data_IF_724202381459
#
_entry.id   IF_724202381459
#
_cell.length_a   1.000
_cell.length_b   1.000
_cell.length_c   1.000
_cell.angle_alpha   90.00
_cell.angle_beta   90.00
_cell.angle_gamma   90.00
#
_symmetry.space_group_name_H-M   'P 1'
#
loop_
_entity.id
_entity.type
_entity.pdbx_description
1 polymer ?
#
# COMPACT_ATOMS: atom_id res chain seq x y z
N UNK A 1 -18.02 16.32 -1.82
CA UNK A 1 -17.90 16.22 -2.99
C UNK A 1 -15.98 16.12 -3.36
N UNK A 2 -15.34 15.51 -4.09
CA UNK A 2 -14.57 15.20 -4.84
C UNK A 2 -14.00 16.34 -5.72
N UNK A 3 -13.22 16.87 -5.41
CA UNK A 3 -12.36 18.55 -5.64
C UNK A 3 -11.77 18.01 -7.58
N UNK A 4 -12.33 18.76 -8.14
CA UNK A 4 -11.42 18.31 -9.51
C UNK A 4 -9.99 17.80 -9.81
N UNK A 5 -9.07 18.08 -8.43
CA UNK A 5 -7.97 17.58 -8.40
C UNK A 5 -7.81 16.40 -7.85
N UNK A 6 -8.64 15.95 -6.68
CA UNK A 6 -8.95 14.32 -6.72
C UNK A 6 -9.37 13.79 -7.88
N UNK A 7 -10.19 14.34 -8.45
CA UNK A 7 -10.84 13.47 -9.66
C UNK A 7 -9.84 12.93 -10.78
N UNK A 8 -8.59 14.04 -10.99
CA UNK A 8 -7.75 13.97 -12.02
C UNK A 8 -6.99 13.00 -11.63
N UNK A 9 -6.47 13.23 -10.28
CA UNK A 9 -5.58 11.54 -9.26
C UNK A 9 -6.07 10.33 -9.79
N UNK A 10 -7.78 10.20 -9.52
CA UNK A 10 -8.22 9.09 -9.23
C UNK A 10 -8.29 8.22 -10.62
N UNK A 11 -8.31 9.68 -11.72
CA UNK A 11 -8.67 8.50 -13.10
C UNK A 11 -7.42 8.66 -13.93
N UNK A 12 -6.30 8.87 -13.25
CA UNK A 12 -4.77 9.11 -13.90
C UNK A 12 -4.50 7.77 -13.13
N UNK A 13 -4.67 7.60 -11.85
CA UNK A 13 -4.20 5.94 -10.81
C UNK A 13 -4.99 4.71 -11.84
N UNK A 14 -6.33 4.74 -12.00
CA UNK A 14 -7.12 4.22 -13.10
C UNK A 14 -6.31 3.52 -14.24
N UNK A 15 -5.67 4.98 -15.15
CA UNK A 15 -5.36 4.40 -16.45
C UNK A 15 -3.87 4.23 -16.55
N UNK A 16 -3.02 4.39 -14.95
CA UNK A 16 -2.04 3.75 -14.75
C UNK A 16 -1.95 2.48 -14.51
N UNK A 17 -3.16 2.15 -13.89
CA UNK A 17 -3.30 0.76 -13.67
C UNK A 17 -3.85 -0.61 -14.63
N UNK A 18 -3.83 -0.02 -15.90
CA UNK A 18 -4.47 -0.45 -16.80
C UNK A 18 -3.89 -0.57 -18.11
N UNK A 19 -2.65 0.52 -18.30
CA UNK A 19 -1.68 0.97 -19.74
C UNK A 19 -0.34 1.33 -19.25
N UNK A 20 -0.24 0.56 -18.18
CA UNK A 20 0.67 1.03 -17.00
C UNK A 20 1.22 2.81 -17.01
N UNK A 21 2.20 3.33 -16.50
CA UNK A 21 2.65 4.96 -16.22
C UNK A 21 3.38 5.38 -17.80
N UNK A 22 4.07 4.76 -18.19
CA UNK A 22 4.34 5.12 -19.61
C UNK A 22 3.57 4.96 -20.74
N UNK A 23 2.45 4.10 -20.56
CA UNK A 23 1.44 4.38 -21.76
C UNK A 23 0.40 5.36 -21.48
N UNK A 24 0.37 6.35 -20.81
CA UNK A 24 -0.38 6.97 -20.17
C UNK A 24 -0.12 8.91 -20.57
N UNK A 25 -0.38 9.43 -21.42
CA UNK A 25 -0.42 10.91 -21.39
C UNK A 25 -1.88 11.86 -20.74
N UNK A 26 -0.50 13.23 -20.23
CA UNK A 26 -1.73 13.85 -19.68
C UNK A 26 -3.11 14.53 -20.60
N UNK A 27 -3.08 13.92 -21.87
CA UNK A 27 -4.14 14.28 -22.87
C UNK A 27 -4.94 13.20 -22.69
N UNK A 28 -4.63 11.66 -22.60
CA UNK A 28 -5.48 10.65 -22.36
C UNK A 28 -6.23 10.94 -20.80
N UNK A 29 -5.61 11.46 -19.63
CA UNK A 29 -5.85 11.42 -18.66
C UNK A 29 -7.51 12.57 -18.76
N UNK A 30 -6.87 14.35 -19.39
CA UNK A 30 -8.18 15.30 -19.94
C UNK A 30 -8.89 14.96 -20.49
N UNK A 31 -8.68 13.49 -21.83
CA UNK A 31 -9.86 13.55 -22.85
C UNK A 31 -10.91 12.39 -21.80
N UNK A 32 -10.10 11.25 -20.59
CA UNK A 32 -11.02 10.46 -19.59
C UNK A 32 -12.11 11.59 -18.79
N UNK A 33 -11.71 12.33 -18.69
CA UNK A 33 -12.05 13.62 -17.45
C UNK A 33 -13.11 14.18 -18.56
N UNK A 34 -13.03 14.38 -19.72
CA UNK A 34 -13.74 15.31 -20.77
C UNK A 34 -13.68 17.12 -20.32
N UNK A 35 -12.08 17.29 -20.15
CA UNK A 35 -11.42 18.21 -20.07
C UNK A 35 -10.82 18.70 -20.77
N UNK A 36 -10.17 20.19 -20.96
CA UNK A 36 -8.88 20.13 -21.64
C UNK A 36 -7.41 20.01 -21.20
N UNK A 37 -6.77 19.64 -21.57
CA UNK A 37 -5.10 19.44 -21.05
C UNK A 37 -4.56 20.80 -20.26
N UNK A 38 -5.36 22.31 -20.95
CA UNK A 38 -5.06 23.43 -20.33
C UNK A 38 -5.84 23.43 -18.61
N UNK A 39 -7.30 23.03 -18.47
CA UNK A 39 -7.67 22.78 -17.57
C UNK A 39 -7.00 21.77 -16.44
N UNK A 40 -6.47 20.74 -16.97
CA UNK A 40 -5.74 19.91 -15.64
C UNK A 40 -4.23 20.70 -15.27
N UNK A 41 -3.61 21.04 -16.12
CA UNK A 41 -2.15 22.12 -16.16
C UNK A 41 -2.80 22.88 -15.09
N UNK A 42 -4.08 23.62 -14.71
CA UNK A 42 -4.23 24.08 -13.61
C UNK A 42 -4.20 23.67 -12.16
N UNK A 43 -3.97 22.74 -12.33
CA UNK A 43 -4.03 21.45 -11.03
C UNK A 43 -2.61 20.82 -11.10
N UNK A 44 -1.98 20.54 -12.07
CA UNK A 44 -1.08 19.46 -12.08
C UNK A 44 0.50 20.11 -13.28
N UNK A 45 1.15 20.13 -12.55
CA UNK A 45 2.65 19.94 -13.92
C UNK A 45 2.67 19.96 -14.78
N UNK A 46 2.10 18.18 -14.78
CA UNK A 46 2.05 17.00 -15.83
C UNK A 46 2.05 15.73 -14.65
N UNK A 47 2.35 14.83 -15.97
CA UNK A 47 2.29 13.40 -15.67
C UNK A 47 3.23 12.70 -14.33
N UNK A 48 4.46 13.41 -14.27
CA UNK A 48 4.75 12.77 -12.82
C UNK A 48 4.32 13.75 -11.47
N UNK A 49 3.84 15.22 -11.11
CA UNK A 49 3.25 15.46 -10.30
C UNK A 49 2.04 15.26 -9.94
N UNK A 50 0.93 14.31 -11.22
CA UNK A 50 0.02 14.07 -10.78
C UNK A 50 0.62 12.57 -10.08
N UNK A 51 1.53 11.82 -10.30
CA UNK A 51 1.77 10.59 -9.87
C UNK A 51 2.46 11.20 -8.71
N UNK A 52 3.50 12.15 -8.35
CA UNK A 52 4.24 12.26 -6.92
C UNK A 52 2.70 12.97 -5.87
N UNK A 53 1.39 13.12 -6.43
CA UNK A 53 0.25 13.25 -5.39
C UNK A 53 -0.28 11.89 -5.20
N UNK A 54 -0.25 10.87 -5.79
CA UNK A 54 -0.68 9.65 -5.30
C UNK A 54 0.32 9.32 -4.46
N UNK A 55 1.17 9.11 -4.38
CA UNK A 55 2.33 8.75 -3.75
C UNK A 55 2.03 9.27 -2.04
N UNK A 56 1.67 10.71 -2.31
CA UNK A 56 1.95 11.25 -1.02
C UNK A 56 0.55 10.82 -0.52
N UNK A 57 -0.37 10.95 -1.26
CA UNK A 57 -1.79 10.42 -0.33
C UNK A 57 -1.53 9.30 0.40
N UNK A 58 -0.95 7.74 -0.44
CA UNK A 58 -0.79 7.32 0.34
C UNK A 58 -0.30 7.04 1.06
N UNK A 59 0.97 7.74 1.31
CA UNK A 59 1.81 7.81 2.70
C UNK A 59 1.25 8.05 3.42
N UNK A 60 0.36 9.59 3.39
CA UNK A 60 -0.30 10.14 4.47
C UNK A 60 -1.18 8.98 4.98
N UNK A 61 -2.34 8.29 3.88
CA UNK A 61 -3.31 7.20 4.63
C UNK A 61 -2.48 5.86 5.26
N UNK A 62 -1.41 5.67 5.13
CA UNK A 62 -0.26 4.45 5.42
C UNK A 62 -0.12 4.77 6.62
N UNK A 63 0.21 6.52 7.13
CA UNK A 63 0.52 7.04 8.35
C UNK A 63 -0.55 7.29 9.28
N UNK A 64 -2.07 7.52 8.86
CA UNK A 64 -3.04 7.54 9.63
C UNK A 64 -3.36 6.43 10.31
N UNK A 65 -3.20 5.56 9.71
CA UNK A 65 -3.81 3.94 9.67
C UNK A 65 -2.63 3.22 10.53
N UNK A 66 -1.32 3.66 10.67
CA UNK A 66 -0.21 3.27 12.03
C UNK A 66 -0.51 3.93 12.75
N UNK A 67 -0.68 4.86 13.27
CA UNK A 67 -1.20 6.28 14.47
C UNK A 67 -2.10 5.44 14.96
N UNK A 68 -3.27 5.05 14.58
CA UNK A 68 -4.74 4.81 14.60
C UNK A 68 -4.77 3.50 15.13
N UNK A 69 -3.59 2.90 14.45
CA UNK A 69 -3.39 1.25 15.27
C UNK A 69 -2.65 1.22 16.80
N UNK A 70 -1.70 2.41 16.95
CA UNK A 70 -0.60 2.65 17.77
C UNK A 70 0.86 1.68 17.67
N UNK A 71 0.60 1.54 15.76
CA UNK A 71 1.96 1.31 15.35
C UNK A 71 2.97 1.98 14.78
N UNK A 72 4.18 2.07 14.94
CA UNK A 72 5.32 3.19 13.94
C UNK A 72 5.22 3.55 12.64
N UNK A 73 4.73 4.84 12.36
CA UNK A 73 4.53 5.91 11.36
C UNK A 73 5.42 5.48 10.08
N UNK A 74 6.99 5.49 10.90
CA UNK A 74 8.34 5.45 10.07
C UNK A 74 8.98 4.63 10.31
N UNK A 75 10.47 4.27 9.82
CA UNK A 75 11.25 3.23 10.23
C UNK A 75 11.89 3.46 11.66
N UNK A 76 12.60 2.54 11.77
CA UNK A 76 12.96 2.16 13.02
C UNK A 76 13.80 3.30 13.61
N UNK A 77 14.87 3.32 12.64
CA UNK A 77 16.17 4.38 12.83
C UNK A 77 15.29 5.88 13.04
N UNK A 78 14.05 6.20 13.12
CA UNK A 78 13.81 6.97 13.43
C UNK A 78 12.61 7.27 14.38
N UNK A 79 12.14 5.84 14.50
CA UNK A 79 11.44 5.93 15.73
C UNK A 79 11.18 4.48 16.42
N UNK A 80 12.64 4.43 17.22
CA UNK A 80 13.38 3.29 18.06
C UNK A 80 12.59 2.95 19.08
N UNK A 81 11.36 3.99 20.01
CA UNK A 81 10.44 3.79 20.56
C UNK A 81 9.45 3.79 20.73
N UNK A 82 8.93 3.69 19.40
CA UNK A 82 7.43 3.14 18.99
C UNK A 82 7.49 1.90 18.45
N UNK A 83 8.85 1.23 18.24
CA UNK A 83 9.35 -0.26 17.90
C UNK A 83 9.04 -0.87 19.14
N UNK A 84 9.43 -0.31 19.92
CA UNK A 84 9.51 -0.80 21.10
C UNK A 84 8.01 -1.08 21.95
N UNK A 85 7.18 -0.31 21.90
CA UNK A 85 6.01 0.18 22.83
C UNK A 85 4.93 -0.65 22.03
N UNK A 86 5.24 -1.14 20.53
CA UNK A 86 4.15 -1.69 19.90
C UNK A 86 3.72 -2.94 20.65
N UNK A 87 2.50 -2.80 20.93
CA UNK A 87 1.95 -4.06 21.11
C UNK A 87 1.45 -5.47 20.05
N UNK A 88 1.85 -6.45 20.25
CA UNK A 88 2.12 -7.84 19.12
C UNK A 88 0.42 -7.58 18.78
N UNK A 89 -0.76 -7.33 19.78
CA UNK A 89 -2.19 -7.30 19.63
C UNK A 89 -2.50 -6.09 18.46
N UNK A 90 -1.92 -5.32 18.94
CA UNK A 90 -2.16 -4.29 17.70
C UNK A 90 -1.66 -3.92 16.41
N UNK A 91 -0.48 -4.61 16.76
CA UNK A 91 0.52 -4.87 14.91
C UNK A 91 -0.37 -6.03 14.11
N UNK A 92 -1.19 -6.74 14.77
CA UNK A 92 -2.02 -7.94 14.39
C UNK A 92 -2.95 -7.57 13.74
N UNK A 93 -3.77 -6.40 14.62
CA UNK A 93 -4.95 -5.30 14.05
C UNK A 93 -4.84 -5.08 13.31
N UNK A 94 -3.48 -4.14 13.12
CA UNK A 94 -2.76 -3.46 12.08
C UNK A 94 -2.82 -3.98 10.72
N UNK A 95 -2.17 -4.91 11.01
CA UNK A 95 -2.12 -6.13 9.39
C UNK A 95 -3.28 -6.16 8.87
N UNK A 96 -4.41 -6.31 9.87
CA UNK A 96 -5.48 -7.26 8.99
C UNK A 96 -6.44 -5.70 8.34
N UNK A 97 -6.05 -4.50 9.40
CA UNK A 97 -6.81 -3.30 8.58
C UNK A 97 -5.63 -3.12 7.28
N UNK A 98 -4.40 -3.09 7.34
CA UNK A 98 -4.08 -3.02 5.95
C UNK A 98 -4.00 -3.84 4.76
N UNK A 99 -4.97 -5.14 5.32
CA UNK A 99 -5.36 -6.48 4.33
C UNK A 99 -6.50 -5.60 3.40
N UNK A 100 -6.99 -5.18 4.50
CA UNK A 100 -8.90 -4.40 3.76
C UNK A 100 -8.49 -3.40 3.17
N UNK A 101 -7.93 -2.26 3.46
CA UNK A 101 -7.41 -1.13 2.91
C UNK A 101 -6.82 -1.24 1.60
N UNK A 102 -6.12 -2.20 1.41
CA UNK A 102 -5.21 -2.66 0.20
C UNK A 102 -5.74 -3.70 -0.92
N UNK A 103 -7.33 -4.04 -0.13
CA UNK A 103 -8.28 -4.50 -1.26
C UNK A 103 -9.22 -4.25 -1.29
N UNK A 104 -9.87 -3.45 0.06
CA UNK A 104 -11.33 -3.03 -0.19
C UNK A 104 -11.25 -1.30 -0.90
N UNK A 105 -10.66 -0.86 -0.43
CA UNK A 105 -10.63 1.13 -1.26
C UNK A 105 -10.05 1.00 -2.07
N UNK A 106 -10.74 1.69 -3.10
CA UNK A 106 -10.93 1.65 -4.33
C UNK A 106 -9.33 2.12 -4.81
N UNK A 107 -9.17 3.15 -4.02
CA UNK A 107 -7.78 3.85 -4.32
C UNK A 107 -6.84 3.14 -4.35
N UNK A 108 -6.58 2.22 -3.05
CA UNK A 108 -5.84 1.85 -2.63
C UNK A 108 -5.27 0.35 -3.28
N UNK A 109 -6.30 -0.31 -4.07
CA UNK A 109 -6.36 -1.56 -4.28
C UNK A 109 -6.29 -1.23 -5.77
N UNK A 110 -6.19 -0.15 -6.53
CA UNK A 110 -5.78 0.31 -7.88
C UNK A 110 -4.35 0.41 -7.90
N UNK A 111 -4.02 1.42 -7.03
CA UNK A 111 -2.65 1.74 -6.40
C UNK A 111 -1.50 0.32 -6.41
N UNK A 112 -1.86 -0.59 -5.74
CA UNK A 112 -1.48 -1.95 -5.39
C UNK A 112 -1.43 -2.30 -6.72
N UNK A 113 -2.63 -2.67 -8.14
CA UNK A 113 -2.45 -3.14 -9.26
C UNK A 113 -1.17 -2.52 -9.80
N UNK A 114 -1.25 -1.01 -10.04
CA UNK A 114 -0.58 -0.39 -10.32
C UNK A 114 1.04 -0.68 -10.06
N UNK A 115 1.65 -1.00 -9.22
CA UNK A 115 2.80 -0.82 -8.57
C UNK A 115 3.26 -2.20 -8.90
N UNK A 116 1.81 -3.50 -9.14
CA UNK A 116 2.59 -4.82 -9.33
C UNK A 116 3.00 -5.16 -10.71
N UNK A 117 2.26 -4.15 -11.77
CA UNK A 117 2.24 -4.20 -13.18
C UNK A 117 3.67 -3.44 -13.58
N UNK A 118 3.87 -2.24 -12.98
CA UNK A 118 5.08 -1.02 -13.07
C UNK A 118 6.61 -1.44 -12.35
N UNK A 119 6.30 -2.87 -11.37
CA UNK A 119 7.35 -3.28 -10.49
C UNK A 119 9.03 -3.58 -11.55
N UNK A 120 8.57 -4.07 -12.60
CA UNK A 120 9.59 -4.26 -13.67
C UNK A 120 10.06 -3.11 -14.70
N UNK A 121 8.96 -1.97 -14.67
CA UNK A 121 9.27 -1.11 -15.75
C UNK A 121 10.48 -0.30 -15.65
N UNK A 122 10.75 0.16 -14.12
CA UNK A 122 12.03 0.93 -13.52
C UNK A 122 12.76 0.65 -12.39
N UNK A 123 13.99 0.55 -12.13
CA UNK A 123 14.84 0.78 -11.04
C UNK A 123 13.59 1.55 -9.86
N UNK A 124 12.92 2.43 -10.47
CA UNK A 124 12.28 3.48 -8.82
C UNK A 124 11.14 2.58 -8.98
N UNK A 125 10.47 2.56 -9.90
CA UNK A 125 9.21 1.28 -9.54
C UNK A 125 9.34 0.21 -8.53
N UNK A 126 10.31 -0.40 -9.50
CA UNK A 126 10.97 -2.01 -8.45
C UNK A 126 11.08 -1.43 -7.08
N UNK A 127 11.62 -0.41 -6.68
CA UNK A 127 11.92 0.03 -5.04
C UNK A 127 10.43 0.38 -4.28
N UNK A 128 9.77 1.11 -5.14
CA UNK A 128 8.52 1.55 -4.47
C UNK A 128 7.73 -0.03 -4.07
N UNK A 129 7.56 -0.83 -5.18
CA UNK A 129 6.58 -2.18 -4.68
C UNK A 129 7.84 -3.01 -3.56
N UNK A 130 8.72 -2.74 -3.40
CA UNK A 130 9.64 -3.44 -2.33
C UNK A 130 9.39 -2.85 -0.80
N UNK A 131 9.26 -1.55 -0.92
CA UNK A 131 9.09 -0.94 0.31
C UNK A 131 7.60 -0.95 0.92
N UNK A 132 6.10 -1.01 -0.54
CA UNK A 132 5.08 -1.17 0.15
C UNK A 132 5.08 -2.74 0.11
N UNK A 133 5.38 -3.48 -0.70
CA UNK A 133 5.21 -5.40 -0.34
C UNK A 133 6.00 -6.38 -0.25
N UNK A 134 7.03 -5.34 -0.17
CA UNK A 134 8.26 -6.20 -0.33
C UNK A 134 9.13 -6.43 0.84
N UNK A 135 10.73 -6.11 0.19
CA UNK A 135 11.53 -6.38 1.91
C UNK A 135 11.34 -5.20 2.79
N UNK A 136 10.73 -3.78 2.27
CA UNK A 136 10.60 -2.95 3.88
C UNK A 136 9.60 -3.10 4.41
N UNK A 137 8.41 -3.96 4.12
CA UNK A 137 7.87 -4.83 4.88
C UNK A 137 7.80 -5.75 5.63
N UNK A 138 9.10 -6.54 5.20
CA UNK A 138 9.47 -7.55 5.74
C UNK A 138 10.20 -7.02 6.92
N UNK A 139 10.81 -5.85 6.66
CA UNK A 139 12.42 -5.46 7.59
C UNK A 139 11.26 -4.61 8.73
N UNK A 140 10.22 -3.96 8.31
CA UNK A 140 9.32 -3.17 9.25
C UNK A 140 8.96 -4.52 10.27
N UNK A 141 8.22 -5.39 9.76
CA UNK A 141 7.89 -6.33 10.70
C UNK A 141 8.76 -7.21 11.39
N UNK A 142 9.80 -7.32 11.04
CA UNK A 142 10.92 -7.74 11.40
C UNK A 142 11.28 -7.03 13.04
N UNK A 143 11.81 -5.90 12.95
CA UNK A 143 12.18 -4.75 13.85
C UNK A 143 11.08 -4.72 15.21
N UNK A 144 9.67 -5.07 14.47
CA UNK A 144 8.61 -5.26 15.52
C UNK A 144 8.80 -6.21 16.25
N UNK A 145 9.01 -7.62 15.97
CA UNK A 145 9.07 -8.47 16.48
C UNK A 145 10.52 -8.58 17.30
N UNK A 146 11.71 -8.31 16.85
CA UNK A 146 12.65 -7.87 17.10
C UNK A 146 12.64 -6.89 18.56
N UNK A 147 12.10 -5.91 18.65
CA UNK A 147 11.85 -5.05 20.00
C UNK A 147 11.17 -5.86 20.50
N UNK A 148 10.39 -6.71 20.36
CA UNK A 148 9.21 -7.65 21.30
C UNK A 148 10.34 -8.57 21.68
N UNK A 149 11.16 -8.93 21.38
CA UNK A 149 11.55 -10.23 22.07
C UNK A 149 11.52 -11.54 21.39
N UNK A 150 10.85 -11.54 20.32
CA UNK A 150 10.42 -12.74 19.91
C UNK A 150 11.60 -13.27 18.91
N UNK A 151 12.17 -14.93 19.42
CA UNK A 151 13.13 -15.04 18.94
C UNK A 151 12.93 -15.45 17.60
N UNK A 152 14.24 -15.28 16.94
CA UNK A 152 14.52 -15.16 15.31
C UNK A 152 13.62 -14.83 14.30
N UNK A 153 13.28 -13.07 14.60
CA UNK A 153 12.68 -12.39 14.33
C UNK A 153 12.90 -12.40 12.87
N UNK A 154 14.11 -12.69 11.87
CA UNK A 154 13.68 -12.84 10.61
C UNK A 154 12.87 -13.85 10.11
N UNK A 155 12.76 -14.97 11.04
CA UNK A 155 12.14 -16.38 10.39
C UNK A 155 10.61 -16.04 10.86
N UNK A 156 10.50 -15.22 11.84
CA UNK A 156 9.03 -15.23 12.48
C UNK A 156 8.61 -14.21 11.16
N UNK A 157 8.74 -13.19 11.04
CA UNK A 157 9.00 -11.87 10.44
C UNK A 157 7.88 -13.02 8.50
N UNK A 158 9.15 -13.74 8.50
CA UNK A 158 8.90 -14.24 6.89
C UNK A 158 7.52 -15.14 7.12
N UNK A 159 7.43 -15.75 8.24
CA UNK A 159 6.49 -16.64 8.83
C UNK A 159 5.30 -16.00 9.09
N UNK A 160 4.97 -14.43 9.85
CA UNK A 160 3.60 -13.62 9.44
C UNK A 160 3.21 -13.05 8.29
N UNK A 161 4.16 -12.25 7.42
CA UNK A 161 3.74 -11.78 6.46
C UNK A 161 3.43 -12.71 4.86
N UNK A 162 4.56 -14.11 4.62
CA UNK A 162 4.23 -14.83 3.91
C UNK A 162 1.68 -14.94 3.34
N UNK A 163 2.05 -15.48 4.41
CA UNK A 163 0.28 -15.78 4.48
C UNK A 163 -0.30 -14.02 3.79
N UNK A 164 -0.41 -13.19 4.49
CA UNK A 164 -0.77 -12.10 4.08
C UNK A 164 -0.48 -11.91 2.38
N UNK A 165 0.67 -11.65 2.52
CA UNK A 165 1.14 -11.73 0.50
C UNK A 165 0.52 -12.43 -0.34
N UNK A 166 0.38 -14.32 0.25
CA UNK A 166 -0.23 -14.75 -0.84
C UNK A 166 -1.69 -14.13 -0.72
N UNK A 167 -2.38 -14.36 0.28
CA UNK A 167 -4.02 -14.04 0.29
C UNK A 167 -4.00 -12.55 -0.49
N UNK A 168 -3.19 -11.69 -0.42
CA UNK A 168 -3.61 -10.15 -0.92
C UNK A 168 -3.94 -10.26 -2.27
N UNK A 169 -2.38 -11.47 -2.91
CA UNK A 169 -2.13 -11.78 -4.31
C UNK A 169 -3.69 -12.49 -4.95
N UNK A 170 -4.36 -13.54 -4.24
CA UNK A 170 -5.20 -14.28 -4.57
C UNK A 170 -6.59 -13.48 -4.51
N UNK A 171 -6.71 -12.26 -3.99
CA UNK A 171 -7.89 -11.51 -3.24
C UNK A 171 -8.72 -10.91 -4.82
N UNK A 172 -8.38 -10.68 -5.66
CA UNK A 172 -9.07 -10.20 -6.94
C UNK A 172 -9.18 -11.10 -7.77
N UNK A 173 -8.83 -12.16 -8.12
CA UNK A 173 -9.45 -13.42 -8.46
C UNK A 173 -10.18 -14.19 -7.68
N UNK A 174 -10.39 -13.82 -6.85
CA UNK A 174 -11.10 -15.00 -5.55
C UNK A 174 -12.44 -14.86 -5.69
N UNK A 175 -13.22 -16.01 -6.54
CA UNK A 175 -15.10 -16.21 -6.07
C UNK A 175 -15.48 -15.62 -5.01
N UNK A 176 -14.86 -15.54 -3.59
CA UNK A 176 -15.18 -15.44 -2.59
C UNK A 176 -14.08 -15.03 -1.65
N UNK A 177 -14.25 -13.56 -1.71
CA UNK A 177 -13.19 -11.87 -0.98
C UNK A 177 -13.53 -12.58 0.39
N UNK A 178 -14.70 -12.96 1.31
CA UNK A 178 -15.01 -12.91 2.38
C UNK A 178 -14.04 -13.98 3.01
N UNK A 179 -14.22 -15.24 2.10
CA UNK A 179 -13.68 -16.12 2.82
C UNK A 179 -11.62 -16.17 2.49
N UNK A 180 -11.26 -15.20 1.72
CA UNK A 180 -9.89 -14.69 1.73
C UNK A 180 -9.60 -13.75 3.02
N UNK A 181 -10.19 -12.89 3.54
CA UNK A 181 -10.55 -12.16 4.39
C UNK A 181 -10.41 -13.29 5.89
N UNK A 182 -11.49 -14.06 5.89
CA UNK A 182 -11.58 -15.15 6.97
C UNK A 182 -10.85 -15.69 7.34
N UNK A 183 -9.48 -16.21 6.53
CA UNK A 183 -8.50 -17.47 6.65
C UNK A 183 -7.46 -16.02 6.80
N UNK A 184 -7.20 -15.48 6.61
CA UNK A 184 -5.99 -14.23 7.12
C UNK A 184 -6.42 -13.82 8.40
N UNK A 185 -7.74 -13.97 9.57
CA UNK A 185 -8.44 -13.77 10.19
C UNK A 185 -7.57 -14.76 11.34
N UNK A 186 -7.97 -15.90 10.61
CA UNK A 186 -7.86 -17.15 11.58
C UNK A 186 -6.34 -17.60 11.94
N UNK A 187 -5.57 -17.40 10.78
CA UNK A 187 -4.19 -17.25 10.78
C UNK A 187 -3.50 -16.42 11.57
N UNK A 188 -3.67 -15.03 11.48
CA UNK A 188 -3.30 -13.92 12.37
C UNK A 188 -4.06 -14.24 14.23
N UNK A 189 -4.92 -15.25 14.26
CA UNK A 189 -5.74 -15.48 15.73
C UNK A 189 -4.29 -16.51 16.30
N UNK A 190 -4.07 -17.16 15.47
CA UNK A 190 -3.73 -18.87 15.19
C UNK A 190 -2.00 -18.52 15.31
N UNK A 191 -1.35 -17.61 15.21
CA UNK A 191 0.38 -17.72 14.82
C UNK A 191 0.27 -17.15 16.03
N UNK A 192 1.66 -17.59 16.66
CA UNK A 192 2.27 -17.15 17.52
C UNK A 192 3.55 -16.49 17.38
N UNK A 193 2.96 -15.43 18.05
CA UNK A 193 4.38 -14.44 18.83
C UNK A 193 4.33 -13.95 19.67
#
# INVERSE_FOLDING_TARGET
MRNTREKIMSEALKLFSRKGYEGVSVRDIAKKLNITPGALYKHYQGKRDIFDNILREMEENDRMKAIEHHVPEDVFNNMPEAYRKTAIVDFKLFTLAMFRYWTEDEFASVFRQMLTLEQYGSPEMSKLYQNYFGSGVIQYVEDILRENGIAQPETAALSFYTPYYFLLNQYDVASDKTKIFALLQKYMKGISL
#
